data_IF_122438768658
#
_entry.id   IF_122438768658
#
_cell.length_a   1.000
_cell.length_b   1.000
_cell.length_c   1.000
_cell.angle_alpha   90.00
_cell.angle_beta   90.00
_cell.angle_gamma   90.00
#
_symmetry.space_group_name_H-M   'P 1'
#
loop_
_entity.id
_entity.type
_entity.pdbx_description
1 polymer ?
#
# COMPACT_ATOMS: atom_id res chain seq x y z
N UNK A 1 -9.15 5.03 -4.73
CA UNK A 1 -9.12 3.61 -4.90
C UNK A 1 -7.71 3.89 -5.94
N UNK A 2 -6.67 2.52 -6.10
CA UNK A 2 -5.95 1.57 -6.07
C UNK A 2 -5.65 0.76 -7.04
N UNK A 3 -5.30 0.05 -8.41
CA UNK A 3 -5.76 -1.55 -8.93
C UNK A 3 -4.46 -1.30 -9.20
N UNK A 4 -3.65 -2.40 -9.41
CA UNK A 4 -2.26 -2.75 -9.57
C UNK A 4 -2.42 -4.25 -10.01
N UNK A 5 -3.13 -5.00 -9.71
CA UNK A 5 -3.63 -6.46 -10.03
C UNK A 5 -3.22 -6.89 -11.02
N UNK A 6 -2.49 -8.24 -10.92
CA UNK A 6 -1.77 -9.00 -12.30
C UNK A 6 -0.41 -8.03 -13.20
N UNK A 7 0.36 -7.20 -12.10
CA UNK A 7 1.37 -6.69 -12.85
C UNK A 7 2.88 -7.51 -12.39
N UNK A 8 3.87 -6.33 -12.44
CA UNK A 8 5.54 -7.35 -12.58
C UNK A 8 6.00 -6.70 -11.13
N UNK A 9 5.18 -6.23 -9.91
CA UNK A 9 5.54 -5.08 -9.17
C UNK A 9 6.81 -6.39 -8.00
N UNK A 10 7.55 -6.11 -7.64
CA UNK A 10 8.07 -6.97 -7.11
C UNK A 10 8.57 -6.58 -5.46
N UNK A 11 8.29 -5.29 -5.11
CA UNK A 11 8.92 -4.70 -3.86
C UNK A 11 7.50 -3.26 -3.85
N UNK A 12 7.57 -3.60 -2.66
CA UNK A 12 6.57 -2.70 -1.53
C UNK A 12 7.17 -1.53 -1.14
N UNK A 13 7.14 -0.21 -1.66
CA UNK A 13 7.83 0.91 -1.05
C UNK A 13 6.67 1.97 -0.58
N UNK A 14 6.92 2.20 0.89
CA UNK A 14 6.17 3.21 1.39
C UNK A 14 5.95 4.17 0.91
N UNK A 15 7.22 5.19 0.55
CA UNK A 15 7.27 5.99 -0.23
C UNK A 15 6.71 6.48 -1.60
N UNK A 16 5.96 5.12 -1.99
CA UNK A 16 5.06 5.50 -3.66
C UNK A 16 3.59 5.89 -2.94
N UNK A 17 3.17 5.44 -1.70
CA UNK A 17 2.02 6.32 -1.00
C UNK A 17 2.02 7.32 -0.33
N UNK A 18 3.25 7.60 0.54
CA UNK A 18 3.59 8.52 1.00
C UNK A 18 4.43 9.37 1.42
N UNK A 19 4.96 10.28 0.75
CA UNK A 19 6.25 11.25 0.95
C UNK A 19 6.44 11.63 2.42
N UNK A 20 5.87 11.80 2.95
CA UNK A 20 6.02 11.83 4.53
C UNK A 20 4.66 11.56 5.34
N UNK A 21 5.02 10.88 6.35
CA UNK A 21 4.30 10.26 7.04
C UNK A 21 4.13 10.85 8.76
N UNK A 22 2.98 11.66 8.89
CA UNK A 22 2.81 12.15 10.03
C UNK A 22 1.07 12.27 10.98
N UNK A 23 1.02 12.84 12.09
CA UNK A 23 -0.41 13.43 12.24
C UNK A 23 -1.76 13.80 11.11
N UNK A 24 -1.09 14.90 10.41
CA UNK A 24 -1.55 15.51 9.16
C UNK A 24 -1.31 14.79 7.90
N UNK A 25 -0.01 14.30 7.47
CA UNK A 25 -0.10 13.83 6.21
C UNK A 25 0.11 12.12 6.09
N UNK A 26 -0.85 11.81 5.37
CA UNK A 26 -1.38 9.80 5.35
C UNK A 26 -1.61 10.13 3.71
N UNK A 27 -2.04 8.71 3.10
CA UNK A 27 -2.83 8.28 2.39
C UNK A 27 -4.04 8.32 2.28
N UNK A 28 -4.58 8.98 1.51
CA UNK A 28 -6.30 9.00 1.26
C UNK A 28 -6.81 8.06 0.60
N UNK A 29 -6.09 6.89 0.07
CA UNK A 29 -6.13 5.44 -0.27
C UNK A 29 -7.08 4.84 0.15
N UNK A 30 -8.28 4.39 0.05
CA UNK A 30 -9.37 3.65 0.47
C UNK A 30 -8.96 2.01 0.47
N UNK A 31 -8.52 1.83 -0.84
CA UNK A 31 -8.72 0.38 -1.92
C UNK A 31 -7.58 0.11 -2.55
N UNK A 32 -6.98 -0.72 -2.03
CA UNK A 32 -5.31 -1.10 -3.04
C UNK A 32 -5.58 -2.36 -2.83
N UNK A 33 -5.13 -2.71 -4.43
CA UNK A 33 -5.41 -4.31 -4.92
C UNK A 33 -4.11 -4.25 -5.94
N UNK A 34 -3.06 -5.39 -4.95
CA UNK A 34 -1.99 -5.70 -5.49
C UNK A 34 -1.76 -6.83 -6.25
N UNK A 35 -2.96 -8.04 -5.66
CA UNK A 35 -3.40 -9.56 -6.12
C UNK A 35 -2.37 -9.96 -7.81
N UNK A 36 -1.88 -10.93 -7.51
CA UNK A 36 -0.96 -11.13 -8.82
C UNK A 36 0.17 -10.89 -9.56
N UNK A 37 0.95 -9.61 -8.23
CA UNK A 37 1.85 -9.53 -8.43
C UNK A 37 2.78 -10.64 -7.81
N UNK A 38 4.30 -9.88 -7.91
CA UNK A 38 5.63 -10.76 -7.33
C UNK A 38 5.67 -10.26 -6.03
N UNK A 39 4.29 -10.54 -5.01
CA UNK A 39 4.27 -9.80 -3.59
C UNK A 39 3.79 -10.70 -2.98
N UNK A 40 4.13 -10.23 -1.58
CA UNK A 40 3.68 -11.68 -0.34
C UNK A 40 2.91 -10.13 0.60
N UNK A 41 2.11 -10.72 1.42
CA UNK A 41 1.91 -10.50 3.21
C UNK A 41 2.98 -9.89 3.82
N UNK A 42 4.10 -10.26 3.76
CA UNK A 42 5.35 -10.20 4.81
C UNK A 42 5.99 -9.25 4.12
N UNK A 43 5.83 -8.92 3.09
CA UNK A 43 6.87 -7.84 1.98
C UNK A 43 6.18 -6.43 2.03
N UNK A 44 5.05 -6.57 2.99
CA UNK A 44 4.34 -4.93 3.21
C UNK A 44 4.63 -5.05 4.97
N UNK A 45 5.41 -3.82 4.97
CA UNK A 45 5.34 -3.34 6.22
C UNK A 45 4.56 -3.34 7.57
N UNK A 46 4.98 -3.19 8.29
CA UNK A 46 3.78 -2.74 9.64
C UNK A 46 3.38 -1.76 10.11
N UNK A 47 4.18 -0.45 9.12
CA UNK A 47 4.33 0.83 9.49
C UNK A 47 3.38 1.40 7.97
N UNK A 48 3.32 0.50 7.17
CA UNK A 48 2.27 0.88 6.42
C UNK A 48 1.03 0.98 6.86
N UNK A 49 0.67 0.61 7.60
CA UNK A 49 -1.08 0.82 8.94
C UNK A 49 -0.68 2.71 9.08
N UNK A 50 0.30 3.30 9.36
CA UNK A 50 0.48 4.53 9.52
C UNK A 50 0.72 5.70 7.91
N UNK A 51 0.41 5.03 6.59
CA UNK A 51 1.00 5.69 5.58
C UNK A 51 -0.97 4.99 5.19
N UNK A 52 -1.05 4.49 4.88
CA UNK A 52 -2.42 3.66 4.59
C UNK A 52 -3.30 3.65 5.41
N UNK A 53 -3.78 4.49 6.62
CA UNK A 53 -4.85 4.39 7.84
C UNK A 53 -6.22 4.51 7.06
N UNK A 54 -6.37 5.05 5.92
CA UNK A 54 -7.88 5.50 5.29
C UNK A 54 -8.38 3.96 4.52
N UNK A 55 -7.03 3.14 4.03
CA UNK A 55 -7.50 1.94 3.53
C UNK A 55 -8.47 0.85 3.97
N UNK A 56 -9.30 0.33 3.77
CA UNK A 56 -10.10 -0.47 4.60
C UNK A 56 -9.98 -1.64 3.60
N UNK A 57 -9.39 -1.82 2.40
CA UNK A 57 -9.38 -3.11 1.74
C UNK A 57 -7.97 -2.98 0.96
N UNK A 58 -7.09 -3.95 1.14
CA UNK A 58 -5.81 -3.98 0.67
C UNK A 58 -5.94 -5.59 0.19
N UNK A 59 -5.48 -6.28 -0.83
CA UNK A 59 -5.47 -7.50 -1.52
C UNK A 59 -4.42 -7.35 -1.90
N UNK A 60 -3.66 -8.71 -1.64
CA UNK A 60 -1.82 -9.10 -2.21
C UNK A 60 -2.62 -10.42 -2.65
#
# INVERSE_FOLDING_TARGET
>A
HLYLQANQIKEFTLGSFCAIVDVTNFSKLRTLRLEGNELSMQDIPSESALCLRQAFSIEI
#
